data_IF_460612680636
#
_entry.id   IF_460612680636
#
_cell.length_a   1.000
_cell.length_b   1.000
_cell.length_c   1.000
_cell.angle_alpha   90.00
_cell.angle_beta   90.00
_cell.angle_gamma   90.00
#
_symmetry.space_group_name_H-M   'P 1'
#
loop_
_entity.id
_entity.type
_entity.pdbx_description
1 polymer ?
#
# COMPACT_ATOMS: atom_id res chain seq x y z
N UNK A 1 5.93 -10.05 -21.59
CA UNK A 1 6.41 -8.63 -21.48
C UNK A 1 5.17 -8.96 -19.65
N UNK A 2 6.21 -9.32 -18.10
CA UNK A 2 5.29 -9.07 -17.24
C UNK A 2 5.33 -7.52 -16.60
N UNK A 3 4.76 -7.43 -16.64
CA UNK A 3 4.51 -5.92 -15.39
C UNK A 3 4.99 -6.39 -14.41
N UNK A 4 6.58 -5.76 -14.46
CA UNK A 4 7.28 -5.53 -13.20
C UNK A 4 6.68 -5.10 -12.21
N UNK A 5 6.26 -5.54 -11.04
CA UNK A 5 5.45 -4.84 -9.61
C UNK A 5 6.72 -4.90 -9.41
N UNK A 6 7.38 -3.63 -9.58
CA UNK A 6 8.52 -2.91 -9.17
C UNK A 6 8.17 -2.57 -7.33
N UNK A 7 8.87 -3.01 -6.42
CA UNK A 7 8.08 -2.40 -5.53
C UNK A 7 8.28 -1.08 -5.23
N UNK A 8 7.02 -0.59 -4.15
CA UNK A 8 6.88 0.61 -4.36
C UNK A 8 8.17 1.36 -3.72
N UNK A 9 8.88 2.34 -4.49
CA UNK A 9 9.81 3.23 -3.87
C UNK A 9 9.59 4.09 -2.88
N UNK A 10 10.69 4.51 -2.11
CA UNK A 10 10.21 5.58 -0.68
C UNK A 10 9.50 6.94 -1.89
N UNK A 11 10.51 7.26 -2.86
CA UNK A 11 9.93 8.68 -3.12
C UNK A 11 8.36 8.65 -4.68
N UNK A 12 8.31 7.45 -4.74
CA UNK A 12 7.02 6.80 -5.80
C UNK A 12 5.83 6.65 -4.26
N UNK A 13 6.10 6.31 -2.74
CA UNK A 13 5.49 6.37 -1.59
C UNK A 13 4.86 8.02 -2.04
N UNK A 14 6.05 8.84 -1.62
CA UNK A 14 5.93 10.08 -0.73
C UNK A 14 5.43 11.18 -2.30
N UNK A 15 5.44 10.72 -3.20
CA UNK A 15 4.49 11.50 -4.02
C UNK A 15 3.30 10.59 -4.85
N UNK A 16 3.13 9.42 -4.43
CA UNK A 16 1.77 8.89 -4.77
C UNK A 16 0.47 9.38 -4.00
N UNK A 17 -0.70 10.07 -4.25
CA UNK A 17 -1.82 10.68 -3.62
C UNK A 17 -2.82 9.76 -2.89
N UNK A 18 -2.46 9.43 -1.39
CA UNK A 18 -3.06 8.36 -1.04
C UNK A 18 -4.50 8.56 -0.28
N UNK A 19 -5.67 8.50 -1.59
CA UNK A 19 -6.56 9.20 -1.13
C UNK A 19 -7.39 7.54 -0.30
N UNK A 20 -8.88 8.37 0.08
CA UNK A 20 -9.67 7.49 0.99
C UNK A 20 -10.13 5.89 -0.16
N UNK A 21 -10.11 6.64 -1.09
CA UNK A 21 -10.67 4.78 -2.12
C UNK A 21 -9.54 4.65 -2.85
N UNK A 22 -7.67 4.62 -2.02
CA UNK A 22 -6.64 4.51 -3.11
C UNK A 22 -6.84 2.93 -2.64
N UNK A 23 -6.51 2.03 -3.63
CA UNK A 23 -6.49 0.68 -3.30
C UNK A 23 -4.80 0.48 -3.49
N UNK A 24 -4.26 -1.06 -2.20
CA UNK A 24 -3.00 -1.33 -2.66
C UNK A 24 -2.88 -2.45 -3.04
N UNK A 25 -2.04 -3.10 -3.31
CA UNK A 25 -1.87 -4.57 -3.94
C UNK A 25 -0.73 -5.25 -3.16
N UNK A 26 -0.53 -5.83 -2.04
CA UNK A 26 0.16 -6.33 -1.72
C UNK A 26 1.05 -7.16 -2.26
N UNK A 27 2.24 -7.36 -2.33
CA UNK A 27 3.45 -8.53 -2.73
C UNK A 27 2.88 -10.18 -2.57
N UNK A 28 1.70 -10.32 -1.51
CA UNK A 28 1.22 -11.76 -1.21
C UNK A 28 0.20 -11.68 -2.50
N UNK A 29 -0.12 -10.49 -3.39
CA UNK A 29 -1.42 -10.98 -4.47
C UNK A 29 -3.11 -10.00 -3.64
N UNK A 30 -3.00 -9.46 -2.60
CA UNK A 30 -4.38 -9.32 -2.18
C UNK A 30 -4.06 -8.16 -2.49
N UNK A 31 -5.57 -7.35 -2.12
CA UNK A 31 -5.55 -5.92 -2.44
C UNK A 31 -6.45 -5.64 -1.25
N UNK A 32 -5.82 -4.56 -0.96
CA UNK A 32 -6.75 -3.70 0.46
C UNK A 32 -7.09 -2.41 0.14
N UNK A 33 -7.89 -1.78 0.38
CA UNK A 33 -7.94 -0.58 0.71
C UNK A 33 -7.28 0.16 1.52
N UNK A 34 -6.76 1.38 1.43
CA UNK A 34 -6.55 1.96 2.18
C UNK A 34 -6.90 3.31 3.15
N UNK A 35 -6.82 2.59 4.43
CA UNK A 35 -7.85 3.32 5.18
C UNK A 35 -7.01 4.72 5.86
N UNK A 36 -5.25 4.76 6.19
CA UNK A 36 -4.66 6.00 6.65
C UNK A 36 -3.24 5.67 6.26
N UNK A 37 -2.93 6.28 6.52
CA UNK A 37 -0.97 6.63 5.65
C UNK A 37 -0.03 6.94 6.78
N UNK A 38 0.70 6.52 6.86
CA UNK A 38 2.12 7.32 8.09
C UNK A 38 2.69 7.35 6.81
N UNK A 39 3.53 8.71 7.22
CA UNK A 39 4.25 9.39 5.67
C UNK A 39 5.77 9.42 6.74
N UNK A 40 5.69 9.32 7.81
CA UNK A 40 7.21 9.59 8.22
C UNK A 40 7.86 8.02 8.55
N UNK A 41 6.77 7.04 8.56
CA UNK A 41 7.05 5.35 8.58
C UNK A 41 7.24 4.70 7.36
N UNK A 42 6.40 5.69 6.53
CA UNK A 42 5.89 5.40 4.85
C UNK A 42 5.18 3.51 4.85
N UNK A 43 4.41 3.83 6.06
CA UNK A 43 3.09 2.99 6.03
C UNK A 43 1.89 2.91 5.65
N UNK A 44 1.02 1.81 5.46
CA UNK A 44 -0.28 2.48 4.66
C UNK A 44 -1.23 1.41 6.04
N UNK A 45 -2.00 1.97 6.31
CA UNK A 45 -3.21 1.28 7.36
C UNK A 45 -4.16 0.97 6.56
N UNK A 46 -4.41 -0.98 6.66
CA UNK A 46 -6.06 -0.90 6.17
C UNK A 46 -6.35 -2.33 7.37
N UNK A 47 -8.00 -2.30 6.64
CA UNK A 47 -8.44 -3.35 7.59
C UNK A 47 -8.15 -4.79 7.21
N UNK A 48 -7.88 -5.78 7.51
CA UNK A 48 -8.05 -6.99 6.95
C UNK A 48 -9.66 -7.85 6.87
N UNK A 49 -9.17 -8.95 6.67
CA UNK A 49 -10.97 -9.93 6.66
C UNK A 49 -11.39 -9.90 7.66
N UNK A 50 -10.78 -9.51 9.01
CA UNK A 50 -11.03 -9.89 10.06
C UNK A 50 -11.46 -8.07 11.03
N UNK A 51 -11.60 -7.24 9.99
CA UNK A 51 -11.71 -5.66 10.34
C UNK A 51 -11.05 -5.34 11.56
N UNK A 52 -9.81 -6.10 11.31
CA UNK A 52 -8.49 -5.52 12.58
C UNK A 52 -7.57 -4.79 11.45
N UNK A 53 -7.07 -3.03 12.02
CA UNK A 53 -6.27 -2.42 11.48
C UNK A 53 -4.83 -3.07 11.54
N UNK A 54 -4.12 -3.31 10.14
CA UNK A 54 -2.73 -3.92 10.03
C UNK A 54 -2.26 -2.13 9.26
N UNK A 55 -1.06 -2.38 9.72
CA UNK A 55 0.12 -1.39 9.22
C UNK A 55 1.12 -1.98 8.34
N UNK A 56 1.18 -1.63 7.05
CA UNK A 56 2.44 -2.47 6.15
C UNK A 56 2.99 -0.90 5.92
N UNK A 57 4.70 -1.46 5.75
CA UNK A 57 5.72 -1.06 4.66
C UNK A 57 5.66 -0.66 3.83
N UNK A 58 5.38 0.47 3.18
CA UNK A 58 5.72 0.24 1.76
C UNK A 58 6.15 -0.56 0.86
N UNK A 59 7.59 -1.10 1.43
CA UNK A 59 8.05 -2.20 0.45
C UNK A 59 7.12 -3.58 0.44
N UNK A 60 6.15 -3.85 1.28
CA UNK A 60 4.95 -5.25 0.61
C UNK A 60 4.10 -4.84 -0.02
N UNK A 61 3.87 -3.08 -0.38
CA UNK A 61 2.92 -2.96 -1.27
C UNK A 61 4.38 -3.27 -3.14
N UNK A 62 3.37 -3.72 -4.07
CA UNK A 62 3.75 -4.27 -4.85
C UNK A 62 2.85 -3.10 -5.90
N UNK A 63 2.28 -2.73 -5.63
CA UNK A 63 1.43 -1.89 -6.73
C UNK A 63 0.11 -0.84 -5.57
N UNK A 64 0.05 0.42 -6.41
CA UNK A 64 -1.12 1.44 -6.31
C UNK A 64 -2.32 1.17 -7.40
N UNK A 65 -3.65 0.42 -6.86
CA UNK A 65 -4.47 0.75 -7.91
C UNK A 65 -5.54 1.09 -7.70
#
# INVERSE_FOLDING_TARGET
MNPQAEPLTKHLFDHVLFSSHTKVRLTDGHTYTVSAVDFERREVMYYNRNDCPVWVSYKRIAAVV
#
